data_IF_607677213604
#
_entry.id   IF_607677213604
#
_cell.length_a   1.000
_cell.length_b   1.000
_cell.length_c   1.000
_cell.angle_alpha   90.00
_cell.angle_beta   90.00
_cell.angle_gamma   90.00
#
_symmetry.space_group_name_H-M   'P 1'
#
loop_
_entity.id
_entity.type
_entity.pdbx_description
1 polymer ?
#
# COMPACT_ATOMS: atom_id res chain seq x y z
N UNK A 1 37.65 39.82 19.47
CA UNK A 1 36.27 39.78 19.14
C UNK A 1 36.47 38.58 18.27
N UNK A 2 37.83 38.62 16.87
CA UNK A 2 37.61 37.92 15.88
C UNK A 2 37.74 35.98 16.25
N UNK A 3 38.56 35.75 17.60
CA UNK A 3 38.59 34.55 17.98
C UNK A 3 37.54 33.82 18.66
N UNK A 4 36.45 34.59 18.69
CA UNK A 4 35.60 34.29 19.29
C UNK A 4 34.43 33.63 18.14
N UNK A 5 34.29 34.35 16.71
CA UNK A 5 33.97 34.62 16.04
C UNK A 5 34.49 33.15 14.33
N UNK A 6 35.51 32.77 15.34
CA UNK A 6 35.92 31.22 14.45
C UNK A 6 35.51 30.63 15.23
N UNK A 7 35.33 30.48 16.16
CA UNK A 7 34.64 29.37 17.28
C UNK A 7 33.31 29.33 16.98
N UNK A 8 32.43 30.34 16.76
CA UNK A 8 30.90 30.69 16.72
C UNK A 8 31.10 29.81 15.38
N UNK A 9 31.51 29.96 13.79
CA UNK A 9 31.45 29.26 12.81
C UNK A 9 32.06 27.50 12.76
N UNK A 10 32.99 27.11 13.78
CA UNK A 10 33.39 26.03 14.11
C UNK A 10 31.96 25.13 15.21
N UNK A 11 31.29 25.87 15.31
CA UNK A 11 29.96 25.20 16.69
C UNK A 11 29.03 24.92 15.40
N UNK A 12 28.75 26.36 14.32
CA UNK A 12 27.57 25.90 13.52
C UNK A 12 28.06 24.91 12.58
N UNK A 13 29.33 24.64 12.21
CA UNK A 13 29.42 23.38 11.25
C UNK A 13 29.29 22.24 11.69
N UNK A 14 29.21 21.85 12.67
CA UNK A 14 29.01 20.80 13.48
C UNK A 14 27.28 20.19 13.50
N UNK A 15 27.00 21.08 13.56
CA UNK A 15 25.40 21.18 13.20
C UNK A 15 24.70 20.81 12.56
N UNK A 16 25.38 21.00 11.37
CA UNK A 16 25.06 21.06 9.36
C UNK A 16 25.27 19.38 8.96
N UNK A 17 25.79 18.73 9.72
CA UNK A 17 25.93 16.96 9.37
C UNK A 17 24.95 16.38 10.32
N UNK A 18 23.88 16.67 11.00
CA UNK A 18 23.12 16.03 12.03
C UNK A 18 21.81 15.58 11.58
N UNK A 19 21.92 15.26 10.04
CA UNK A 19 20.71 14.33 9.18
C UNK A 19 21.18 13.19 8.85
N UNK A 20 20.95 12.28 9.37
CA UNK A 20 20.37 10.60 9.32
C UNK A 20 19.10 10.60 9.13
N UNK A 21 18.27 10.63 8.26
CA UNK A 21 16.67 9.76 8.03
C UNK A 21 17.37 8.81 7.67
N UNK A 22 17.05 7.34 8.77
CA UNK A 22 17.17 6.84 8.27
C UNK A 22 15.56 6.34 8.05
N UNK A 23 15.13 6.65 7.34
CA UNK A 23 13.70 6.44 6.22
C UNK A 23 13.94 5.19 5.80
N UNK A 24 13.57 3.87 5.67
CA UNK A 24 13.37 2.99 4.79
C UNK A 24 12.03 3.52 3.94
N UNK A 25 12.38 4.05 2.78
CA UNK A 25 12.16 5.27 2.54
C UNK A 25 10.47 4.45 1.02
N UNK A 26 9.61 3.61 1.89
CA UNK A 26 8.88 2.92 1.07
C UNK A 26 7.94 4.05 0.99
N UNK A 27 8.07 4.94 -0.04
CA UNK A 27 6.90 6.00 -0.64
C UNK A 27 6.46 6.49 0.20
N UNK A 28 7.15 7.61 0.05
CA UNK A 28 6.12 8.73 0.77
C UNK A 28 5.00 9.68 -0.02
N UNK A 29 5.43 9.53 -1.42
CA UNK A 29 3.50 9.67 -2.66
C UNK A 29 3.77 7.86 -2.33
N UNK A 30 2.34 7.47 -1.36
CA UNK A 30 2.20 6.07 -0.95
C UNK A 30 1.76 5.33 -2.29
N UNK A 31 1.67 3.89 -1.52
CA UNK A 31 2.02 2.79 -3.07
C UNK A 31 0.43 2.87 -2.97
N UNK A 32 0.18 2.88 -4.96
CA UNK A 32 -1.42 2.38 -5.03
C UNK A 32 -1.22 0.85 -4.34
N UNK A 33 -3.12 0.95 -3.89
CA UNK A 33 -3.31 -0.72 -3.44
C UNK A 33 -4.69 -0.12 -3.32
N UNK A 34 -5.16 -1.75 -3.36
CA UNK A 34 -6.48 -1.95 -3.06
C UNK A 34 -6.36 -1.87 -1.09
N UNK A 35 -7.32 -0.57 -1.10
CA UNK A 35 -7.15 -0.38 0.64
C UNK A 35 -8.98 -1.82 1.14
N UNK A 36 -9.96 -1.78 0.48
CA UNK A 36 -10.91 -2.55 0.44
C UNK A 36 -11.74 -3.24 -0.93
N UNK A 37 -12.43 -4.23 -0.64
CA UNK A 37 -13.52 -4.48 -1.68
C UNK A 37 -14.57 -5.74 -0.34
N UNK A 38 -15.67 -5.32 -1.54
CA UNK A 38 -16.83 -5.91 -1.16
C UNK A 38 -17.13 -6.81 -2.60
N UNK A 39 -17.37 -8.07 -2.93
CA UNK A 39 -18.01 -8.46 -3.94
C UNK A 39 -18.90 -9.79 -3.90
N UNK A 40 -20.38 -9.17 -4.44
CA UNK A 40 -21.65 -9.76 -4.81
C UNK A 40 -21.44 -10.72 -6.21
N UNK A 41 -21.62 -12.13 -5.45
CA UNK A 41 -21.62 -13.33 -6.78
C UNK A 41 -23.16 -13.90 -6.44
N UNK A 42 -23.73 -13.61 -7.74
CA UNK A 42 -24.72 -14.40 -7.99
C UNK A 42 -25.04 -15.24 -9.03
N UNK A 43 -25.39 -17.08 -8.46
CA UNK A 43 -24.71 -17.78 -9.15
C UNK A 43 -26.36 -17.94 -9.91
N UNK A 44 -26.61 -18.06 -11.09
CA UNK A 44 -28.01 -18.45 -12.21
C UNK A 44 -27.84 -19.64 -12.31
N UNK A 45 -29.37 -20.27 -12.58
CA UNK A 45 -29.42 -22.00 -12.22
C UNK A 45 -28.86 -22.72 -13.93
N UNK A 46 -28.45 -21.50 -14.49
CA UNK A 46 -27.29 -22.14 -15.87
C UNK A 46 -25.91 -22.29 -15.73
N UNK A 47 -25.47 -22.08 -14.18
CA UNK A 47 -24.53 -21.77 -13.80
C UNK A 47 -23.19 -20.58 -14.22
N UNK A 48 -24.29 -19.90 -14.97
CA UNK A 48 -23.60 -18.41 -15.38
C UNK A 48 -23.19 -17.77 -14.08
N UNK A 49 -22.44 -16.89 -13.74
CA UNK A 49 -21.47 -16.14 -12.52
C UNK A 49 -21.59 -14.73 -12.84
N UNK A 50 -22.62 -14.09 -12.26
CA UNK A 50 -22.64 -12.58 -12.02
C UNK A 50 -22.25 -11.90 -10.68
N UNK A 51 -21.39 -11.08 -10.98
CA UNK A 51 -19.77 -10.60 -10.25
C UNK A 51 -19.95 -9.11 -10.35
N UNK A 52 -20.48 -8.59 -9.20
CA UNK A 52 -20.27 -6.89 -9.28
C UNK A 52 -19.53 -7.06 -7.90
N UNK A 53 -18.21 -5.91 -7.66
CA UNK A 53 -17.56 -5.52 -6.39
C UNK A 53 -17.55 -4.01 -6.80
N UNK A 54 -17.31 -3.33 -5.57
CA UNK A 54 -17.13 -1.95 -4.96
C UNK A 54 -15.58 -2.30 -4.24
N UNK A 55 -15.17 -1.76 -5.05
CA UNK A 55 -13.40 -1.84 -4.64
C UNK A 55 -12.67 -0.47 -4.70
N UNK A 56 -12.31 -0.33 -3.28
CA UNK A 56 -12.01 1.32 -2.70
C UNK A 56 -10.04 0.93 -2.79
N UNK A 57 -10.04 2.06 -3.75
CA UNK A 57 -8.29 2.01 -4.29
C UNK A 57 -7.39 3.02 -3.32
N UNK A 58 -6.50 3.43 -2.98
CA UNK A 58 -5.70 4.46 -2.79
C UNK A 58 -5.49 4.36 -4.30
N UNK A 59 -5.12 5.76 -4.91
CA UNK A 59 -4.43 6.15 -6.41
C UNK A 59 -3.21 6.71 -6.20
N UNK A 60 -1.88 7.38 -6.82
CA UNK A 60 -1.28 7.95 -7.03
C UNK A 60 -2.23 9.23 -8.23
N UNK A 61 -3.27 9.25 -8.95
CA UNK A 61 -3.65 10.06 -9.59
C UNK A 61 -5.01 9.94 -9.83
N UNK A 62 -5.89 9.81 -11.05
CA UNK A 62 -7.41 10.19 -11.29
C UNK A 62 -7.92 8.98 -11.31
N UNK A 63 -6.63 7.97 -11.84
CA UNK A 63 -6.69 6.61 -12.36
C UNK A 63 -5.85 5.33 -11.28
N UNK A 64 -6.19 4.72 -11.50
CA UNK A 64 -5.08 3.24 -11.01
C UNK A 64 -4.35 3.65 -12.27
N UNK A 65 -2.87 3.35 -12.10
CA UNK A 65 -1.59 3.45 -13.37
C UNK A 65 -1.63 1.49 -13.13
N UNK A 66 -2.14 0.59 -12.76
CA UNK A 66 -1.79 -0.28 -12.61
C UNK A 66 -3.11 -1.14 -12.66
N UNK A 67 -3.57 -2.41 -13.31
CA UNK A 67 -4.91 -2.94 -13.17
C UNK A 67 -5.33 -3.69 -12.21
N UNK A 68 -6.67 -3.81 -12.28
CA UNK A 68 -7.02 -5.22 -10.66
C UNK A 68 -7.29 -6.48 -11.19
N UNK A 69 -6.22 -7.35 -10.89
CA UNK A 69 -6.13 -8.86 -11.65
C UNK A 69 -7.02 -9.37 -10.20
N UNK A 70 -7.91 -10.31 -10.60
CA UNK A 70 -8.80 -11.33 -10.43
C UNK A 70 -9.08 -12.40 -11.08
N UNK A 71 -9.55 -13.40 -9.82
CA UNK A 71 -9.05 -15.09 -9.66
C UNK A 71 -10.53 -15.28 -8.99
N UNK A 72 -11.31 -16.20 -9.48
CA UNK A 72 -12.47 -16.96 -8.89
C UNK A 72 -11.66 -17.94 -8.04
N UNK A 73 -12.32 -17.94 -6.33
CA UNK A 73 -11.62 -19.71 -6.22
C UNK A 73 -11.98 -20.89 -6.74
N UNK A 74 -11.18 -22.05 -7.35
CA UNK A 74 -12.43 -23.01 -8.16
C UNK A 74 -11.82 -24.40 -7.02
N UNK A 75 -11.18 -24.28 -6.17
CA UNK A 75 -11.56 -24.97 -4.93
C UNK A 75 -12.51 -24.17 -3.65
N UNK A 76 -13.48 -25.62 -2.95
CA UNK A 76 -14.36 -25.17 -1.85
C UNK A 76 -13.71 -26.12 -0.87
N UNK A 77 -13.01 -24.78 0.37
CA UNK A 77 -12.70 -25.80 1.43
C UNK A 77 -13.50 -25.22 2.20
N UNK A 78 -14.53 -26.66 2.24
CA UNK A 78 -15.22 -27.02 3.73
C UNK A 78 -14.58 -27.01 5.32
N UNK A 79 -13.99 -26.09 5.98
CA UNK A 79 -13.49 -26.26 7.06
C UNK A 79 -14.23 -27.59 7.58
N UNK A 80 -13.69 -28.78 8.21
CA UNK A 80 -13.74 -30.03 8.69
C UNK A 80 -14.78 -30.77 8.49
N UNK A 81 -15.35 -31.25 6.85
CA UNK A 81 -15.79 -32.16 6.78
C UNK A 81 -14.59 -33.44 6.70
N UNK A 82 -14.90 -33.88 7.60
CA UNK A 82 -13.94 -35.40 7.78
C UNK A 82 -14.96 -36.17 6.82
N UNK A 83 -14.87 -36.76 5.74
CA UNK A 83 -15.72 -37.81 5.04
C UNK A 83 -15.35 -38.91 5.79
N UNK A 84 -16.20 -39.66 6.53
CA UNK A 84 -16.89 -40.87 7.28
C UNK A 84 -16.34 -42.01 5.76
#
# INVERSE_FOLDING_TARGET
MKRFLVLFYLLTFTLAFSQEEDSLSINKDGIERITSFHSDINVDKKSALNITENINVHSLGINIKRGIYRALPLSRNLNNLSSG
#
